data_IF_773647806253
#
_entry.id   IF_773647806253
#
_cell.length_a   1.000
_cell.length_b   1.000
_cell.length_c   1.000
_cell.angle_alpha   90.00
_cell.angle_beta   90.00
_cell.angle_gamma   90.00
#
_symmetry.space_group_name_H-M   'P 1'
#
loop_
_entity.id
_entity.type
_entity.pdbx_description
1 polymer ?
#
# COMPACT_ATOMS: atom_id res chain seq x y z
N UNK A 1 10.59 8.59 19.66
CA UNK A 1 11.36 8.92 18.47
C UNK A 1 12.05 10.13 17.80
N UNK A 2 12.06 10.97 18.56
CA UNK A 2 12.61 12.17 18.69
C UNK A 2 12.64 12.88 17.25
N UNK A 3 12.00 12.97 16.47
CA UNK A 3 12.26 13.41 15.14
C UNK A 3 11.22 13.85 14.20
N UNK A 4 11.51 14.77 13.81
CA UNK A 4 10.84 16.03 13.30
C UNK A 4 9.89 15.82 11.80
N UNK A 5 10.48 15.03 11.49
CA UNK A 5 9.88 14.37 9.93
C UNK A 5 9.84 12.65 10.06
N UNK A 6 8.74 12.47 9.31
CA UNK A 6 8.26 11.12 9.29
C UNK A 6 8.71 10.20 7.86
N UNK A 7 9.07 8.89 8.10
CA UNK A 7 9.48 8.53 6.76
C UNK A 7 8.33 7.81 5.81
N UNK A 8 8.15 7.77 4.59
CA UNK A 8 7.03 6.73 4.08
C UNK A 8 7.84 6.92 2.23
N UNK A 9 7.37 5.11 2.06
CA UNK A 9 7.92 4.87 1.03
C UNK A 9 6.92 3.72 0.56
N UNK A 10 7.19 3.39 -1.01
CA UNK A 10 6.03 2.76 -1.28
C UNK A 10 7.08 1.80 -1.95
N UNK A 11 6.03 0.27 -2.43
CA UNK A 11 7.06 -0.40 -3.15
C UNK A 11 7.03 -0.67 -4.67
N UNK A 12 7.20 0.26 -4.98
CA UNK A 12 6.61 0.05 -6.72
C UNK A 12 7.77 0.28 -7.56
N UNK A 13 8.82 -0.61 -6.81
CA UNK A 13 9.84 -0.46 -7.63
C UNK A 13 10.94 -1.52 -7.24
N UNK A 14 11.41 -2.36 -7.86
CA UNK A 14 12.79 -3.34 -7.82
C UNK A 14 13.35 -4.07 -8.77
N UNK A 15 14.68 -4.62 -8.78
CA UNK A 15 14.63 -5.16 -9.70
C UNK A 15 14.67 -6.79 -9.55
N UNK A 16 14.08 -7.24 -10.87
CA UNK A 16 13.33 -8.44 -11.02
C UNK A 16 14.12 -9.63 -11.49
N UNK A 17 13.89 -10.88 -11.49
CA UNK A 17 15.00 -12.24 -11.29
C UNK A 17 15.61 -11.87 -12.44
N UNK A 18 15.22 -11.21 -13.09
CA UNK A 18 15.66 -11.06 -15.06
C UNK A 18 17.02 -10.09 -14.67
N UNK A 19 17.29 -9.27 -13.51
CA UNK A 19 17.84 -8.14 -13.48
C UNK A 19 16.80 -6.82 -14.10
N UNK A 20 16.27 -7.21 -14.65
CA UNK A 20 15.53 -5.50 -15.05
C UNK A 20 14.86 -4.72 -13.93
N UNK A 21 15.38 -3.54 -13.68
CA UNK A 21 14.60 -2.51 -12.45
C UNK A 21 13.29 -1.99 -13.49
N UNK A 22 12.26 -1.87 -12.53
CA UNK A 22 11.24 -2.01 -12.74
C UNK A 22 10.25 -0.67 -12.14
N UNK A 23 9.50 -0.19 -12.79
CA UNK A 23 8.75 1.23 -12.43
C UNK A 23 7.40 0.71 -11.99
N UNK A 24 6.43 0.52 -11.80
CA UNK A 24 5.28 -0.01 -11.95
C UNK A 24 4.55 0.78 -12.51
N UNK A 25 4.50 1.80 -12.52
CA UNK A 25 3.47 3.00 -13.05
C UNK A 25 4.00 3.36 -14.27
N UNK A 26 5.37 2.52 -15.28
CA UNK A 26 5.47 2.81 -16.24
C UNK A 26 5.78 1.58 -17.05
N UNK A 27 4.50 1.45 -18.00
CA UNK A 27 4.23 0.41 -18.67
C UNK A 27 5.38 -0.46 -19.43
N UNK A 28 6.31 0.24 -20.03
CA UNK A 28 7.64 0.31 -20.70
C UNK A 28 8.69 -0.36 -19.65
N UNK A 29 8.55 -0.15 -18.81
CA UNK A 29 9.46 -0.15 -17.62
C UNK A 29 9.05 -1.64 -16.66
N UNK A 30 7.92 -1.92 -17.33
CA UNK A 30 7.34 -3.54 -16.55
C UNK A 30 7.39 -4.45 -16.92
N UNK A 31 7.70 -5.75 -16.53
CA UNK A 31 7.76 -6.95 -16.96
C UNK A 31 6.73 -7.55 -16.05
N UNK A 32 5.39 -8.09 -16.46
CA UNK A 32 4.84 -8.85 -15.73
C UNK A 32 5.24 -10.46 -15.65
N UNK A 33 5.40 -10.88 -16.82
CA UNK A 33 5.61 -12.43 -16.98
C UNK A 33 3.90 -13.14 -16.77
N UNK A 34 4.45 -14.47 -15.96
CA UNK A 34 3.57 -14.60 -15.18
C UNK A 34 3.16 -14.16 -14.00
N UNK A 35 1.58 -13.60 -14.08
CA UNK A 35 1.17 -12.58 -13.18
C UNK A 35 1.34 -13.15 -11.43
N UNK A 36 1.01 -14.59 -11.15
CA UNK A 36 1.42 -15.13 -9.94
C UNK A 36 2.59 -14.78 -9.43
N UNK A 37 3.61 -15.39 -10.44
CA UNK A 37 5.35 -15.05 -9.81
C UNK A 37 5.73 -13.69 -9.83
N UNK A 38 5.26 -12.61 -10.50
CA UNK A 38 5.22 -11.32 -10.27
C UNK A 38 4.55 -10.75 -9.03
N UNK A 39 3.16 -11.09 -8.67
CA UNK A 39 2.76 -10.94 -7.15
C UNK A 39 3.62 -11.47 -5.92
N UNK A 40 4.02 -12.71 -5.81
CA UNK A 40 4.98 -13.08 -4.91
C UNK A 40 6.25 -11.98 -5.24
N UNK A 41 6.72 -11.39 -6.02
CA UNK A 41 8.31 -10.54 -6.32
C UNK A 41 7.62 -9.07 -5.57
N UNK A 42 6.31 -9.09 -5.88
CA UNK A 42 5.86 -7.51 -5.43
C UNK A 42 5.88 -7.64 -4.02
N UNK A 43 4.87 -8.48 -3.85
CA UNK A 43 5.02 -9.10 -1.82
C UNK A 43 6.04 -9.39 -1.03
N UNK A 44 6.93 -9.97 -1.94
CA UNK A 44 8.76 -10.22 -1.22
C UNK A 44 9.04 -8.80 -0.70
N UNK A 45 9.10 -7.85 -2.51
CA UNK A 45 9.53 -6.52 -2.15
C UNK A 45 9.29 -5.59 -0.81
N UNK A 46 7.42 -5.87 -0.84
CA UNK A 46 6.66 -4.96 0.17
C UNK A 46 7.32 -5.35 1.78
N UNK A 47 7.32 -6.83 2.05
CA UNK A 47 7.97 -7.17 3.40
C UNK A 47 9.13 -6.82 3.51
N UNK A 48 10.33 -6.83 2.42
CA UNK A 48 11.35 -6.16 2.31
C UNK A 48 11.46 -4.56 3.00
N UNK A 49 10.61 -3.77 1.99
CA UNK A 49 10.64 -1.95 2.52
C UNK A 49 10.08 -2.29 3.33
N UNK A 50 9.22 -2.22 4.20
CA UNK A 50 8.40 -2.22 5.88
C UNK A 50 9.11 -2.55 6.68
N UNK A 51 10.61 -3.42 6.24
CA UNK A 51 11.47 -3.59 7.56
C UNK A 51 12.26 -2.68 7.16
N UNK A 52 12.60 -1.56 7.08
CA UNK A 52 13.57 -0.39 6.98
C UNK A 52 12.46 0.50 8.03
N UNK A 53 13.44 1.88 8.35
CA UNK A 53 13.07 2.32 9.03
C UNK A 53 12.01 3.45 8.44
N UNK A 54 10.97 3.43 8.30
CA UNK A 54 9.56 3.54 7.72
C UNK A 54 8.60 3.69 8.66
N UNK A 55 7.80 5.32 8.73
CA UNK A 55 6.47 4.83 9.29
C UNK A 55 5.27 4.80 8.27
N UNK A 56 5.29 5.13 6.99
CA UNK A 56 3.90 4.60 6.42
C UNK A 56 4.22 4.21 5.50
N UNK A 57 3.57 3.22 4.86
CA UNK A 57 3.39 1.82 3.50
C UNK A 57 3.08 3.41 2.62
N UNK A 58 3.19 3.99 1.58
CA UNK A 58 2.23 4.87 0.62
C UNK A 58 2.13 3.92 -0.58
N UNK A 59 0.69 4.20 -1.20
CA UNK A 59 0.54 3.41 -2.84
C UNK A 59 0.37 2.04 -2.62
N UNK A 60 -0.02 1.67 -1.63
CA UNK A 60 0.06 -0.22 -1.26
C UNK A 60 -0.67 -0.46 -2.42
N UNK A 61 -0.32 -1.73 -2.33
CA UNK A 61 -1.04 -2.55 -3.00
C UNK A 61 -1.40 -2.60 -4.72
N UNK A 62 -0.87 -1.92 -5.18
CA UNK A 62 -0.61 -0.99 -6.55
C UNK A 62 -0.22 -2.12 -7.03
N UNK A 63 -0.96 -1.97 -8.30
CA UNK A 63 -0.79 -3.31 -9.63
C UNK A 63 -0.61 -1.92 -11.18
N UNK A 64 0.44 -2.74 -11.67
CA UNK A 64 0.66 -2.07 -12.85
C UNK A 64 -0.66 -2.42 -14.22
N UNK A 65 -0.83 -1.42 -14.59
CA UNK A 65 -2.54 -1.20 -15.65
C UNK A 65 -2.92 -2.28 -16.07
N UNK A 66 -1.49 -3.40 -16.88
CA UNK A 66 -1.77 -4.49 -17.41
C UNK A 66 -2.94 -5.53 -16.07
N UNK A 67 -2.46 -5.65 -15.32
CA UNK A 67 -3.04 -6.58 -14.33
C UNK A 67 -3.99 -5.84 -13.35
N UNK A 68 -4.21 -4.39 -13.70
CA UNK A 68 -4.96 -3.90 -11.99
C UNK A 68 -6.51 -4.60 -12.48
N UNK A 69 -6.97 -4.96 -13.27
CA UNK A 69 -8.24 -5.27 -13.29
C UNK A 69 -8.51 -6.85 -12.54
N UNK A 70 -7.46 -7.47 -12.79
CA UNK A 70 -7.29 -8.59 -11.60
C UNK A 70 -7.00 -8.31 -9.95
N UNK A 71 -7.23 -7.29 -9.91
CA UNK A 71 -6.51 -6.79 -8.50
C UNK A 71 -6.90 -7.66 -7.17
N UNK A 72 -8.37 -8.16 -7.22
CA UNK A 72 -9.11 -8.99 -5.90
C UNK A 72 -8.47 -10.35 -6.17
N UNK A 73 -8.20 -11.01 -7.21
CA UNK A 73 -8.32 -12.45 -7.61
C UNK A 73 -6.38 -12.36 -7.51
N UNK A 74 -5.53 -11.31 -7.40
CA UNK A 74 -3.72 -11.25 -7.12
C UNK A 74 -3.99 -11.16 -6.30
N UNK A 75 -4.39 -10.15 -4.87
CA UNK A 75 -4.18 -10.21 -3.87
C UNK A 75 -5.12 -11.23 -2.69
N UNK A 76 -4.81 -12.92 -3.23
CA UNK A 76 -4.95 -13.45 -2.10
C UNK A 76 -4.70 -13.00 -0.47
N UNK A 77 -5.91 -14.27 0.27
CA UNK A 77 -5.65 -14.07 1.52
C UNK A 77 -4.20 -14.15 1.59
N UNK A 78 -3.46 -15.07 1.43
CA UNK A 78 -2.05 -15.75 1.74
C UNK A 78 -1.18 -14.31 1.26
N UNK A 79 -1.15 -13.55 0.50
CA UNK A 79 -0.42 -12.31 0.09
C UNK A 79 -0.46 -11.14 1.07
N UNK A 80 -2.11 -10.96 1.13
CA UNK A 80 -2.69 -9.73 2.24
C UNK A 80 -2.25 -10.52 3.74
N UNK A 81 -2.16 -11.38 4.15
CA UNK A 81 -1.83 -11.61 5.33
C UNK A 81 0.02 -11.55 5.52
N UNK A 82 0.35 -11.69 4.76
CA UNK A 82 1.91 -11.72 4.48
C UNK A 82 2.45 -10.14 4.82
N UNK A 83 1.31 -9.63 4.08
CA UNK A 83 1.77 -7.99 3.93
C UNK A 83 1.40 -7.59 5.43
N UNK A 84 0.29 -7.91 5.90
CA UNK A 84 -0.22 -6.84 6.45
C UNK A 84 0.30 -7.58 8.34
N UNK A 85 1.28 -8.84 8.44
CA UNK A 85 1.86 -9.38 9.29
C UNK A 85 3.16 -8.22 9.26
N UNK A 86 3.48 -7.92 8.18
CA UNK A 86 4.69 -7.39 8.42
C UNK A 86 4.82 -6.11 8.70
N UNK A 87 3.53 -5.24 7.72
CA UNK A 87 3.45 -3.70 8.74
C UNK A 87 3.10 -3.98 9.94
N UNK A 88 2.38 -5.06 10.59
CA UNK A 88 2.27 -4.71 11.99
C UNK A 88 3.27 -5.06 12.97
N UNK A 89 4.05 -6.03 12.85
CA UNK A 89 5.67 -6.53 13.36
C UNK A 89 6.36 -5.01 13.34
N UNK A 90 6.42 -4.25 12.21
CA UNK A 90 7.16 -3.06 12.03
C UNK A 90 6.86 -1.94 12.52
N UNK A 91 5.57 -1.67 13.04
CA UNK A 91 4.79 -0.66 13.61
C UNK A 91 4.86 0.32 12.42
N UNK A 92 4.61 -0.09 10.88
CA UNK A 92 4.03 0.72 9.65
C UNK A 92 2.67 1.21 9.73
N UNK A 93 2.51 2.39 9.30
CA UNK A 93 0.95 2.36 8.50
C UNK A 93 0.55 2.05 7.64
N UNK A 94 -0.45 2.08 7.18
CA UNK A 94 -0.73 2.02 5.36
C UNK A 94 -1.76 3.17 5.35
N UNK A 95 -1.23 3.66 3.92
CA UNK A 95 -1.87 4.70 3.40
C UNK A 95 -2.95 3.90 3.09
N UNK A 96 -4.74 4.62 2.82
CA UNK A 96 -5.66 4.73 2.11
C UNK A 96 -6.36 5.87 0.68
N UNK A 97 -5.25 5.17 -0.22
CA UNK A 97 -5.10 6.31 -1.09
C UNK A 97 -6.51 6.52 -2.13
N UNK A 98 -6.69 7.84 -2.21
CA UNK A 98 -7.72 8.74 -2.64
C UNK A 98 -7.55 8.38 -4.39
N UNK A 99 -6.73 8.39 -4.97
CA UNK A 99 -6.49 8.59 -6.07
C UNK A 99 -6.49 7.21 -7.19
N UNK A 100 -5.38 5.89 -6.14
CA UNK A 100 -6.27 5.18 -7.01
C UNK A 100 -6.81 3.92 -6.61
N UNK A 101 -7.44 4.76 -5.41
CA UNK A 101 -8.49 3.57 -4.38
C UNK A 101 -8.23 2.57 -3.87
N UNK A 102 -7.11 2.35 -3.26
CA UNK A 102 -6.24 1.33 -3.01
C UNK A 102 -5.67 1.92 -1.43
N UNK A 103 -5.64 0.36 -0.19
CA UNK A 103 -5.94 -0.78 -0.39
C UNK A 103 -7.56 -1.08 -0.28
N UNK A 104 -8.38 -2.25 -1.36
CA UNK A 104 -9.70 -2.74 -0.68
C UNK A 104 -10.12 -2.79 0.58
N UNK A 105 -11.18 -2.69 0.66
CA UNK A 105 -11.97 -3.15 1.89
C UNK A 105 -11.69 -4.28 2.68
N UNK A 106 -11.68 -5.13 1.98
CA UNK A 106 -10.70 -6.39 2.46
C UNK A 106 -9.72 -6.45 3.06
N UNK A 107 -8.87 -5.70 2.40
CA UNK A 107 -6.96 -5.46 2.99
C UNK A 107 -7.35 -4.57 4.30
N UNK A 108 -8.17 -3.73 4.30
CA UNK A 108 -8.32 -2.09 4.84
C UNK A 108 -8.57 -3.36 6.58
N UNK A 109 -9.69 -4.03 6.11
CA UNK A 109 -10.40 -4.63 7.34
C UNK A 109 -9.12 -6.16 7.92
N UNK A 110 -8.93 -6.22 7.44
CA UNK A 110 -7.79 -7.55 7.81
C UNK A 110 -6.69 -6.68 8.17
N UNK A 111 -5.85 -5.39 8.06
CA UNK A 111 -4.50 -4.62 8.77
C UNK A 111 -5.63 -4.30 10.11
N UNK A 112 -6.62 -3.10 9.61
CA UNK A 112 -7.57 -2.99 11.09
C UNK A 112 -7.35 -4.22 12.31
N UNK A 113 -7.57 -5.23 11.67
CA UNK A 113 -7.93 -6.91 12.70
C UNK A 113 -6.21 -6.79 13.30
N UNK A 114 -5.30 -6.27 12.63
CA UNK A 114 -4.03 -6.55 13.13
C UNK A 114 -3.84 -5.64 14.00
N UNK A 115 -4.22 -4.06 14.27
CA UNK A 115 -3.55 -3.62 14.86
C UNK A 115 -2.50 -2.22 13.72
N UNK A 116 -3.08 -2.66 12.21
CA UNK A 116 -2.01 -1.65 11.97
C UNK A 116 -3.03 -0.32 11.78
N UNK A 117 -2.48 0.70 11.34
CA UNK A 117 -2.82 1.97 11.53
C UNK A 117 -2.91 2.90 10.35
N UNK A 118 -3.81 3.94 9.77
CA UNK A 118 -4.26 4.18 8.70
C UNK A 118 -3.84 5.85 8.34
N UNK A 119 -2.94 6.49 7.33
CA UNK A 119 -3.49 7.43 7.11
C UNK A 119 -4.45 8.07 5.71
N UNK A 120 -4.55 8.99 5.36
CA UNK A 120 -5.22 9.17 4.02
C UNK A 120 -4.17 9.72 3.15
N UNK A 121 -4.30 9.57 1.95
CA UNK A 121 -3.46 9.94 0.93
C UNK A 121 -4.20 10.40 -0.20
N UNK A 122 -3.79 11.25 -1.15
CA UNK A 122 -4.26 11.88 -2.08
C UNK A 122 -3.43 11.77 -3.66
N UNK A 123 -2.40 11.48 -3.34
CA UNK A 123 -1.11 11.48 -4.58
C UNK A 123 -0.92 12.85 -5.37
N UNK A 124 -1.59 14.26 -4.68
CA UNK A 124 -1.74 15.04 -4.87
C UNK A 124 -1.13 15.64 -6.06
N UNK A 125 -1.90 15.17 -7.30
CA UNK A 125 -0.84 15.99 -8.09
C UNK A 125 -1.57 17.30 -9.05
N UNK A 126 -2.37 17.90 -8.18
CA UNK A 126 -2.67 19.35 -8.81
C UNK A 126 -4.23 19.60 -8.30
N UNK A 127 -4.69 20.65 -8.64
CA UNK A 127 -5.58 21.44 -7.53
C UNK A 127 -6.85 20.47 -7.52
N UNK A 128 -7.30 19.87 -8.68
CA UNK A 128 -8.35 18.27 -8.58
C UNK A 128 -8.38 17.96 -7.54
N UNK A 129 -7.34 17.11 -7.30
CA UNK A 129 -6.89 16.31 -6.11
C UNK A 129 -7.08 16.86 -4.71
N UNK A 130 -7.09 17.78 -4.49
CA UNK A 130 -7.03 18.59 -3.13
C UNK A 130 -8.54 18.33 -2.90
N UNK A 131 -8.76 17.47 -1.76
CA UNK A 131 -10.28 17.69 -1.35
C UNK A 131 -10.62 16.26 -1.41
N UNK A 132 -10.57 15.79 -2.52
CA UNK A 132 -11.23 14.76 -2.90
C UNK A 132 -10.68 13.07 -1.82
N UNK A 133 -11.77 13.14 -1.09
CA UNK A 133 -11.71 12.30 -0.32
C UNK A 133 -12.46 11.07 0.08
N UNK A 134 -13.13 11.19 -1.44
CA UNK A 134 -14.45 10.03 -2.10
C UNK A 134 -13.86 8.74 -1.20
N UNK A 135 -13.15 7.90 -1.91
CA UNK A 135 -12.70 6.66 -1.30
C UNK A 135 -12.18 6.48 0.61
N UNK A 136 -11.51 7.73 0.81
CA UNK A 136 -11.31 7.50 2.14
C UNK A 136 -12.50 7.32 2.82
N UNK A 137 -13.54 8.11 2.90
CA UNK A 137 -14.63 8.18 2.97
C UNK A 137 -15.60 7.01 3.32
N UNK A 138 -15.06 6.55 2.01
CA UNK A 138 -16.15 4.90 1.74
C UNK A 138 -15.74 4.01 2.41
N UNK A 139 -14.33 3.85 2.10
CA UNK A 139 -13.82 3.46 3.27
C UNK A 139 -14.13 3.53 4.91
N UNK A 140 -14.17 4.24 5.44
CA UNK A 140 -14.21 4.60 6.76
C UNK A 140 -15.64 4.15 7.44
N UNK A 141 -16.43 3.98 6.27
CA UNK A 141 -17.89 4.04 6.16
C UNK A 141 -18.07 2.49 6.06
N UNK A 142 -17.29 1.83 5.10
CA UNK A 142 -17.44 0.08 4.64
C UNK A 142 -16.53 -0.44 5.83
N UNK A 143 -15.71 -0.13 6.56
CA UNK A 143 -14.15 -0.52 7.60
C UNK A 143 -15.00 -0.33 9.15
N UNK A 144 -15.59 0.49 8.98
CA UNK A 144 -16.11 1.06 10.44
C UNK A 144 -15.04 1.75 11.07
N UNK A 145 -13.87 2.16 10.49
CA UNK A 145 -12.40 2.75 10.92
C UNK A 145 -12.86 4.30 11.81
N UNK A 146 -12.43 4.48 12.85
CA UNK A 146 -12.55 5.17 14.13
C UNK A 146 -10.96 6.32 14.19
N UNK A 147 -11.10 7.48 14.76
CA UNK A 147 -9.90 8.11 15.18
C UNK A 147 -8.57 7.29 15.62
N UNK A 148 -8.90 6.33 16.54
CA UNK A 148 -8.26 4.94 17.52
C UNK A 148 -7.50 4.55 16.08
N UNK A 149 -7.85 4.12 15.09
CA UNK A 149 -7.45 3.15 13.82
C UNK A 149 -6.75 4.10 12.72
N UNK A 150 -6.52 5.46 13.40
CA UNK A 150 -5.61 6.35 12.76
C UNK A 150 -4.03 6.70 13.03
N UNK A 151 -3.48 6.89 12.33
CA UNK A 151 -1.74 6.83 12.74
C UNK A 151 -1.53 8.46 12.37
N UNK A 152 -0.73 9.37 13.73
CA UNK A 152 -0.64 9.76 13.94
C UNK A 152 0.99 10.49 14.29
N UNK A 153 1.51 11.15 14.22
CA UNK A 153 3.47 11.33 13.85
C UNK A 153 3.80 11.79 15.46
N UNK A 154 4.07 11.21 16.40
CA UNK A 154 4.97 10.93 17.41
C UNK A 154 5.70 12.51 17.49
N UNK A 155 4.80 13.39 18.83
CA UNK A 155 5.16 14.70 18.54
C UNK A 155 6.21 14.96 19.35
#
# INVERSE_FOLDING_TARGET
RGRFAYGFTDAMTWTNKNGKRMRLWMPEETEIGDPQDFMDQLVDNIVKVVTEPIDIHVNPTYLPAEIADQYDALWTDERIDRMVKALAENGVALEINNRFRIPSATIIKKAREAGVKFTFGTNNGGADDLGRMDYAIEMIDACGLTPQDMWYPEG
#
